data_IF_348067025787
#
_entry.id   IF_348067025787
#
_cell.length_a   1.000
_cell.length_b   1.000
_cell.length_c   1.000
_cell.angle_alpha   90.00
_cell.angle_beta   90.00
_cell.angle_gamma   90.00
#
_symmetry.space_group_name_H-M   'P 1'
#
loop_
_entity.id
_entity.type
_entity.pdbx_description
1 polymer ?
#
# COMPACT_ATOMS: atom_id res chain seq x y z
N UNK A 1 -19.28 -24.03 -13.99
CA UNK A 1 -18.77 -23.03 -15.20
C UNK A 1 -18.13 -21.45 -14.39
N UNK A 2 -17.02 -21.02 -14.77
CA UNK A 2 -16.67 -19.73 -14.33
C UNK A 2 -17.05 -18.65 -15.70
N UNK A 3 -17.95 -17.55 -15.69
CA UNK A 3 -17.61 -16.95 -17.12
C UNK A 3 -16.17 -15.89 -17.31
N UNK A 4 -16.02 -15.46 -18.15
CA UNK A 4 -14.64 -15.13 -18.96
C UNK A 4 -14.22 -13.63 -18.01
N UNK A 5 -15.82 -13.16 -17.73
CA UNK A 5 -15.91 -11.76 -16.99
C UNK A 5 -15.47 -12.20 -15.26
N UNK A 6 -16.15 -13.14 -14.69
CA UNK A 6 -16.08 -13.53 -13.45
C UNK A 6 -14.36 -14.13 -13.48
N UNK A 7 -14.20 -14.97 -14.36
CA UNK A 7 -12.07 -15.25 -14.17
C UNK A 7 -11.79 -13.85 -14.42
N UNK A 8 -11.91 -13.14 -15.51
CA UNK A 8 -11.00 -11.75 -15.15
C UNK A 8 -11.03 -10.87 -13.84
N UNK A 9 -12.42 -11.01 -13.44
CA UNK A 9 -12.09 -10.39 -11.80
C UNK A 9 -11.53 -11.06 -10.77
N UNK A 10 -11.54 -12.29 -11.10
CA UNK A 10 -10.85 -13.11 -9.94
C UNK A 10 -8.95 -13.16 -10.20
N UNK A 11 -9.25 -13.06 -11.41
CA UNK A 11 -7.69 -12.75 -11.38
C UNK A 11 -6.65 -11.53 -11.57
N UNK A 12 -7.65 -10.69 -11.69
CA UNK A 12 -7.78 -9.41 -11.33
C UNK A 12 -7.23 -9.14 -9.61
N UNK A 13 -8.08 -9.30 -8.65
CA UNK A 13 -8.33 -9.84 -7.10
C UNK A 13 -7.09 -10.38 -6.54
N UNK A 14 -7.31 -11.74 -7.48
CA UNK A 14 -5.21 -12.22 -6.37
C UNK A 14 -4.29 -11.21 -7.13
N UNK A 15 -4.10 -10.39 -8.40
CA UNK A 15 -3.21 -9.91 -8.97
C UNK A 15 -3.05 -8.45 -8.00
N UNK A 16 -4.21 -8.06 -7.52
CA UNK A 16 -4.33 -6.50 -6.33
C UNK A 16 -3.76 -7.17 -5.47
N UNK A 17 -4.08 -8.07 -4.45
CA UNK A 17 -4.17 -9.09 -3.34
C UNK A 17 -2.22 -9.32 -3.01
N UNK A 18 -1.76 -9.38 -4.50
CA UNK A 18 -0.74 -10.02 -4.29
C UNK A 18 0.76 -9.04 -4.37
N UNK A 19 0.07 -7.96 -4.55
CA UNK A 19 0.49 -6.84 -5.67
C UNK A 19 1.69 -7.42 -6.52
N UNK A 20 0.97 -7.98 -7.51
CA UNK A 20 1.71 -8.82 -8.66
C UNK A 20 2.74 -9.87 -8.01
N UNK A 21 2.10 -10.78 -7.18
CA UNK A 21 2.83 -11.90 -6.82
C UNK A 21 4.12 -11.58 -6.21
N UNK A 22 4.12 -9.87 -5.44
CA UNK A 22 5.69 -9.39 -4.88
C UNK A 22 5.36 -9.52 -3.42
N UNK A 23 4.51 -9.23 -3.06
CA UNK A 23 3.95 -9.32 -1.46
C UNK A 23 4.54 -10.57 -0.71
N UNK A 24 5.24 -9.88 -0.01
CA UNK A 24 5.54 -11.23 0.74
C UNK A 24 4.76 -12.53 1.48
N UNK A 25 3.22 -12.33 1.79
CA UNK A 25 2.53 -13.18 2.15
C UNK A 25 1.91 -13.64 0.72
N UNK A 26 2.48 -13.78 0.00
CA UNK A 26 1.99 -14.48 -1.52
C UNK A 26 2.45 -16.10 -1.47
N UNK A 27 1.21 -16.90 -1.47
CA UNK A 27 1.03 -18.30 -1.46
C UNK A 27 1.26 -18.95 -2.77
N UNK A 28 1.90 -20.54 -2.73
CA UNK A 28 1.82 -21.08 -4.18
C UNK A 28 0.35 -21.18 -4.89
N UNK A 29 -0.29 -21.25 -3.54
CA UNK A 29 -1.95 -21.11 -4.10
C UNK A 29 -2.15 -19.91 -4.85
N UNK A 30 -2.03 -18.85 -4.62
CA UNK A 30 -2.19 -17.99 -4.87
C UNK A 30 -1.45 -17.99 -6.81
N UNK A 31 -0.35 -18.14 -7.00
CA UNK A 31 -0.13 -18.12 -8.09
C UNK A 31 -0.93 -19.71 -9.13
N UNK A 32 -1.02 -20.55 -8.44
CA UNK A 32 -1.36 -21.70 -8.68
C UNK A 32 -2.76 -21.68 -9.22
N UNK A 33 -3.61 -20.76 -8.35
CA UNK A 33 -5.22 -20.11 -8.99
C UNK A 33 -5.32 -19.20 -9.91
N UNK A 34 -3.78 -18.46 -9.81
CA UNK A 34 -4.18 -17.34 -11.24
C UNK A 34 -3.69 -17.86 -12.35
N UNK A 35 -2.48 -19.28 -12.60
CA UNK A 35 -2.31 -19.82 -13.27
C UNK A 35 -3.49 -20.48 -14.22
N UNK A 36 -4.66 -20.94 -13.02
CA UNK A 36 -5.78 -21.96 -13.74
C UNK A 36 -6.61 -21.11 -14.06
N UNK A 37 -6.99 -20.00 -13.42
CA UNK A 37 -7.89 -18.59 -14.10
C UNK A 37 -7.80 -18.06 -15.37
N UNK A 38 -6.01 -17.73 -15.74
CA UNK A 38 -5.48 -17.14 -16.49
C UNK A 38 -6.22 -17.90 -17.90
N UNK A 39 -6.75 -19.15 -17.84
CA UNK A 39 -7.03 -20.07 -18.54
C UNK A 39 -8.10 -20.25 -19.13
N UNK A 40 -9.21 -19.19 -18.51
CA UNK A 40 -10.46 -18.82 -19.07
C UNK A 40 -10.71 -17.61 -19.51
N UNK A 41 -9.60 -16.47 -19.60
CA UNK A 41 -9.16 -15.79 -20.06
C UNK A 41 -8.14 -14.97 -21.05
N UNK A 42 -8.46 -13.83 -21.61
CA UNK A 42 -7.21 -13.64 -22.83
C UNK A 42 -7.32 -11.91 -22.35
N UNK A 43 -6.04 -11.96 -21.87
CA UNK A 43 -5.40 -10.76 -21.69
C UNK A 43 -4.17 -10.16 -21.91
N UNK A 44 -3.75 -9.18 -22.44
CA UNK A 44 -2.79 -8.74 -23.07
C UNK A 44 -1.17 -8.63 -22.32
N UNK A 45 -0.23 -8.91 -22.91
CA UNK A 45 1.21 -9.18 -21.75
C UNK A 45 1.26 -7.98 -20.88
N UNK A 46 0.83 -6.60 -21.73
CA UNK A 46 0.56 -5.42 -20.51
C UNK A 46 -0.67 -5.09 -19.55
N UNK A 47 -1.07 -6.26 -19.68
CA UNK A 47 -2.19 -6.15 -18.57
C UNK A 47 -2.38 -5.86 -17.13
N UNK A 48 -1.63 -6.27 -16.51
CA UNK A 48 -0.88 -6.10 -15.32
C UNK A 48 -0.65 -3.82 -15.00
N UNK A 49 0.72 -3.89 -15.87
CA UNK A 49 1.03 -2.33 -16.60
C UNK A 49 -0.24 -1.84 -16.47
N UNK A 50 -0.91 -1.95 -17.63
CA UNK A 50 -2.26 -1.54 -17.78
C UNK A 50 -3.55 -1.17 -16.78
N UNK A 51 -3.69 -1.92 -15.83
CA UNK A 51 -4.59 -2.25 -14.73
C UNK A 51 -3.97 -1.27 -13.47
N UNK A 52 -2.28 -1.45 -13.48
CA UNK A 52 -1.93 -0.10 -11.91
C UNK A 52 -1.94 1.49 -12.78
N UNK A 53 -1.46 1.20 -13.89
CA UNK A 53 -1.89 2.76 -14.57
C UNK A 53 -2.91 3.20 -14.58
N UNK A 54 -4.15 2.75 -14.75
CA UNK A 54 -5.35 3.34 -14.65
C UNK A 54 -5.90 3.09 -13.42
N UNK A 55 -5.61 2.51 -12.75
CA UNK A 55 -6.05 2.46 -10.84
C UNK A 55 -5.07 4.12 -10.29
N UNK A 56 -4.00 4.18 -11.28
CA UNK A 56 -3.03 5.43 -10.41
C UNK A 56 -3.56 6.65 -10.94
N UNK A 57 -4.05 6.47 -12.58
CA UNK A 57 -4.85 7.61 -12.99
C UNK A 57 -5.88 7.94 -12.01
N UNK A 58 -7.27 7.21 -11.35
CA UNK A 58 -8.04 7.70 -10.74
C UNK A 58 -7.42 8.22 -8.67
N UNK A 59 -6.61 6.98 -9.05
CA UNK A 59 -5.94 7.79 -7.82
C UNK A 59 -5.09 9.40 -7.26
N UNK A 60 -4.58 9.32 -8.35
CA UNK A 60 -3.88 11.01 -8.93
C UNK A 60 -4.92 11.70 -8.91
N UNK A 61 -6.44 11.71 -9.79
CA UNK A 61 -7.06 12.10 -10.20
C UNK A 61 -7.87 13.30 -8.22
N UNK A 62 -7.94 12.34 -7.53
CA UNK A 62 -8.74 12.39 -6.04
C UNK A 62 -7.68 12.11 -5.03
N UNK A 63 -6.56 12.52 -4.87
CA UNK A 63 -6.12 11.60 -3.83
C UNK A 63 -5.91 11.71 -2.46
N UNK A 64 -6.73 12.85 -2.35
CA UNK A 64 -7.06 13.05 -0.72
C UNK A 64 -8.77 12.10 -0.13
N UNK A 65 -9.12 12.08 -1.64
CA UNK A 65 -10.72 10.74 -1.28
C UNK A 65 -9.96 9.50 -1.68
N UNK A 66 -8.91 9.35 -2.31
CA UNK A 66 -8.33 7.78 -2.47
C UNK A 66 -7.75 7.38 -0.96
N UNK A 67 -6.74 8.64 -0.15
CA UNK A 67 -6.14 7.93 0.85
C UNK A 67 -7.64 8.15 1.88
N UNK A 68 -8.32 8.30 1.91
CA UNK A 68 -9.49 8.68 2.91
C UNK A 68 -10.41 7.28 2.76
N UNK A 69 -10.90 7.04 1.46
CA UNK A 69 -11.47 5.35 1.07
C UNK A 69 -10.37 4.35 1.74
N UNK A 70 -9.08 4.08 1.57
CA UNK A 70 -8.17 3.19 1.90
C UNK A 70 -7.78 3.52 3.27
N UNK A 71 -8.36 4.17 4.25
CA UNK A 71 -7.77 4.70 5.29
C UNK A 71 -8.52 3.84 6.10
N UNK A 72 -7.79 3.03 7.52
CA UNK A 72 -7.81 2.18 8.60
C UNK A 72 -7.44 2.70 9.87
N UNK A 73 -9.09 3.02 10.51
CA UNK A 73 -8.15 3.21 11.93
C UNK A 73 -8.30 2.11 12.60
N UNK A 74 -7.63 1.82 13.86
CA UNK A 74 -7.58 0.52 14.36
C UNK A 74 -6.52 0.67 15.83
N UNK A 75 -6.45 -0.29 16.54
CA UNK A 75 -5.96 -0.24 18.25
C UNK A 75 -5.08 -1.44 17.72
N UNK A 76 -3.85 -0.94 17.80
CA UNK A 76 -2.59 -1.87 18.06
C UNK A 76 -1.67 -1.88 19.21
N UNK A 77 -1.64 -2.75 20.51
CA UNK A 77 -1.38 -2.36 21.81
C UNK A 77 -1.82 -1.32 22.99
N UNK A 78 -3.13 -0.80 22.72
CA UNK A 78 -3.62 0.22 23.42
C UNK A 78 -3.16 1.71 22.77
N UNK A 79 -2.79 1.42 21.37
CA UNK A 79 -2.46 2.77 20.92
C UNK A 79 -3.47 2.69 19.76
N UNK A 80 -3.81 4.27 19.47
CA UNK A 80 -4.77 4.38 18.16
C UNK A 80 -3.70 4.35 16.64
N UNK A 81 -4.04 3.72 16.01
CA UNK A 81 -3.71 3.70 14.82
C UNK A 81 -4.74 4.73 13.86
N UNK A 82 -3.81 5.23 12.77
CA UNK A 82 -4.70 5.86 11.49
C UNK A 82 -3.76 5.44 9.92
N UNK A 83 -4.00 3.87 9.55
CA UNK A 83 -3.56 3.99 8.41
C UNK A 83 -3.88 3.94 7.14
N UNK A 84 -3.62 4.60 5.66
CA UNK A 84 -3.58 4.32 4.63
C UNK A 84 -3.13 3.38 3.83
N UNK A 85 -3.27 2.76 2.76
CA UNK A 85 -2.86 2.50 1.66
C UNK A 85 -3.18 2.97 0.19
N UNK A 86 -1.98 3.40 -0.67
CA UNK A 86 -2.61 3.37 -1.72
C UNK A 86 -1.63 2.35 -2.66
N UNK A 87 -2.07 2.01 -4.36
CA UNK A 87 -1.12 1.20 -5.08
C UNK A 87 -0.76 1.94 -6.33
N UNK A 88 0.04 2.48 -6.54
CA UNK A 88 0.63 3.09 -7.76
C UNK A 88 1.31 2.45 -8.46
N UNK A 89 1.54 2.39 -10.01
CA UNK A 89 2.32 1.56 -11.23
C UNK A 89 3.78 2.34 -10.68
N UNK A 90 3.98 3.99 -10.55
CA UNK A 90 5.22 4.18 -10.34
C UNK A 90 4.94 5.49 -9.25
N UNK A 91 5.24 5.59 -7.95
CA UNK A 91 4.72 6.64 -7.29
C UNK A 91 5.81 8.02 -6.81
N UNK A 92 6.96 7.38 -7.99
CA UNK A 92 8.30 8.53 -7.75
C UNK A 92 7.72 10.12 -7.83
N UNK A 93 6.80 10.03 -8.86
CA UNK A 93 6.21 11.76 -9.16
C UNK A 93 5.21 12.41 -8.26
N UNK A 94 4.34 11.03 -7.51
CA UNK A 94 3.57 11.91 -6.25
C UNK A 94 4.30 12.12 -5.15
N UNK A 95 4.92 11.00 -4.75
CA UNK A 95 5.88 11.26 -3.70
C UNK A 95 6.87 12.77 -3.36
N UNK A 96 7.41 13.15 -4.93
CA UNK A 96 8.44 14.61 -4.91
C UNK A 96 7.31 15.86 -5.26
N UNK A 97 6.25 15.48 -4.88
CA UNK A 97 4.95 16.88 -4.83
C UNK A 97 5.25 17.35 -3.36
N UNK A 98 5.59 19.01 -3.54
CA UNK A 98 6.30 19.50 -2.48
C UNK A 98 4.90 19.45 -1.47
N UNK A 99 3.70 19.67 -2.13
CA UNK A 99 2.30 19.35 -1.23
C UNK A 99 1.99 18.15 -0.59
N UNK A 100 3.05 17.47 -0.65
CA UNK A 100 3.03 15.99 -0.19
C UNK A 100 2.33 15.59 1.07
N UNK A 101 2.80 16.15 2.09
CA UNK A 101 2.44 16.17 3.18
C UNK A 101 1.00 16.57 3.59
N UNK A 102 0.63 17.77 3.06
CA UNK A 102 -0.24 18.32 3.32
C UNK A 102 -1.40 17.74 2.17
N UNK A 103 -1.57 17.02 1.27
CA UNK A 103 -2.56 15.96 0.72
C UNK A 103 -2.77 14.63 1.44
N UNK A 104 -1.52 14.70 1.91
CA UNK A 104 -1.91 12.75 3.16
C UNK A 104 -2.46 13.33 4.38
N UNK A 105 -2.17 14.66 5.31
CA UNK A 105 -2.84 15.31 6.44
C UNK A 105 -4.55 15.41 6.12
N UNK A 106 -4.80 15.84 4.97
CA UNK A 106 -5.87 16.17 4.47
C UNK A 106 -6.86 14.86 4.18
N UNK A 107 -6.36 14.19 3.44
CA UNK A 107 -6.74 12.43 3.05
C UNK A 107 -6.87 11.43 4.25
N UNK A 108 -5.85 12.43 5.56
CA UNK A 108 -6.43 11.54 6.71
C UNK A 108 -7.17 12.28 7.69
N UNK A 109 -7.82 13.14 7.49
CA UNK A 109 -8.67 14.19 8.43
C UNK A 109 -7.73 14.44 9.55
N UNK A 110 -5.84 14.73 9.59
CA UNK A 110 -5.16 14.83 10.39
C UNK A 110 -5.25 16.42 10.86
N UNK A 111 -5.06 16.76 11.79
CA UNK A 111 -4.36 18.46 11.69
C UNK A 111 -3.46 18.63 11.97
N UNK A 112 -2.96 19.32 11.60
CA UNK A 112 -1.16 20.10 11.33
C UNK A 112 -0.33 20.20 12.73
N UNK A 113 -1.17 20.32 13.47
CA UNK A 113 -1.11 20.85 14.86
C UNK A 113 -0.24 19.53 16.19
N UNK A 114 -1.16 18.58 15.50
CA UNK A 114 -1.14 16.91 16.81
C UNK A 114 -0.42 16.09 15.57
N UNK A 115 -0.65 16.16 14.20
CA UNK A 115 0.17 15.22 13.53
C UNK A 115 1.13 14.16 13.49
N UNK A 116 2.11 15.23 14.82
CA UNK A 116 3.71 14.03 14.73
C UNK A 116 3.62 13.63 16.02
N UNK A 117 2.35 13.47 16.82
CA UNK A 117 1.63 12.87 18.03
C UNK A 117 0.94 11.81 17.93
N UNK A 118 0.31 11.81 16.46
CA UNK A 118 -0.41 10.81 16.01
C UNK A 118 0.27 9.57 15.47
N UNK A 119 -0.14 8.18 15.70
CA UNK A 119 0.37 7.00 15.35
C UNK A 119 -0.24 7.18 13.72
N UNK A 120 0.11 7.64 12.95
CA UNK A 120 -0.32 7.64 11.77
C UNK A 120 0.57 7.12 10.49
N UNK A 121 0.29 6.57 9.49
CA UNK A 121 1.25 6.58 8.24
C UNK A 121 0.22 6.17 7.14
N UNK A 122 0.60 7.21 5.68
CA UNK A 122 0.13 6.55 4.37
C UNK A 122 1.52 5.13 4.09
N UNK A 123 0.84 4.38 3.60
CA UNK A 123 1.87 3.24 2.72
C UNK A 123 1.49 3.51 1.43
N UNK A 124 2.53 3.30 0.18
CA UNK A 124 1.78 3.43 -1.06
C UNK A 124 2.93 2.53 -1.71
N UNK A 125 2.19 1.77 -2.39
CA UNK A 125 3.06 0.46 -2.78
C UNK A 125 3.27 0.77 -4.19
N UNK A 126 4.21 0.83 -4.66
CA UNK A 126 4.97 1.34 -5.94
C UNK A 126 5.23 0.10 -6.55
N UNK A 127 4.44 -0.36 -7.69
CA UNK A 127 4.73 -1.77 -8.63
C UNK A 127 6.20 -1.78 -9.19
N UNK A 128 6.14 -0.86 -9.97
CA UNK A 128 7.47 -0.64 -10.79
C UNK A 128 8.41 -0.86 -10.26
N UNK A 129 8.36 -0.09 -9.16
CA UNK A 129 9.70 0.41 -8.05
C UNK A 129 10.16 -0.67 -6.98
N UNK A 130 9.07 -1.61 -7.28
CA UNK A 130 9.32 -3.39 -5.76
C UNK A 130 9.31 -2.49 -4.33
N UNK A 131 8.52 -1.76 -3.94
CA UNK A 131 9.27 -0.85 -3.03
C UNK A 131 7.70 -0.50 -2.87
N UNK A 132 7.85 -0.05 -1.01
CA UNK A 132 6.24 0.94 -0.70
C UNK A 132 7.45 2.50 -0.44
N UNK A 133 6.93 3.59 -0.34
CA UNK A 133 6.53 4.56 0.23
C UNK A 133 6.26 4.62 1.28
N UNK A 134 6.66 5.37 2.48
CA UNK A 134 5.70 5.51 3.26
C UNK A 134 5.77 7.08 3.91
N UNK A 135 4.46 7.54 4.44
CA UNK A 135 4.49 9.03 4.90
C UNK A 135 4.17 8.64 6.46
N UNK A 136 4.86 9.60 7.03
CA UNK A 136 4.35 10.18 8.50
C UNK A 136 5.42 11.13 9.16
N UNK A 137 4.93 12.07 9.76
CA UNK A 137 5.39 12.95 10.63
C UNK A 137 6.13 12.34 11.54
N UNK A 138 5.72 11.50 12.58
CA UNK A 138 5.17 10.74 13.58
C UNK A 138 6.65 10.05 14.06
N UNK A 139 8.03 10.40 14.71
CA UNK A 139 9.35 9.82 15.17
C UNK A 139 9.01 8.58 15.55
N UNK A 140 8.00 8.38 16.63
CA UNK A 140 7.50 6.87 16.64
C UNK A 140 7.42 6.22 16.16
N UNK A 141 6.45 6.14 14.98
CA UNK A 141 5.98 5.71 14.01
C UNK A 141 7.74 5.27 13.01
N UNK A 142 7.96 6.18 12.22
CA UNK A 142 9.21 6.42 11.95
C UNK A 142 10.32 5.18 12.53
N UNK A 143 10.23 5.16 14.58
CA UNK A 143 11.10 4.07 14.34
C UNK A 143 10.41 2.84 14.50
N UNK A 144 9.54 2.71 14.73
CA UNK A 144 8.78 1.41 14.68
C UNK A 144 9.09 0.73 13.37
N UNK A 145 8.51 2.14 12.14
CA UNK A 145 8.71 1.12 10.77
C UNK A 145 10.29 0.73 10.18
N UNK A 146 11.20 1.55 10.93
CA UNK A 146 12.41 1.20 10.43
C UNK A 146 12.96 0.14 11.01
N UNK A 147 12.35 -0.17 12.28
CA UNK A 147 12.65 -1.72 13.13
C UNK A 147 12.05 -2.95 12.62
N UNK A 148 10.57 -2.89 12.22
CA UNK A 148 9.91 -4.20 11.71
C UNK A 148 9.92 -4.24 10.13
N UNK A 149 9.91 -3.19 9.43
CA UNK A 149 10.39 -3.06 7.93
C UNK A 149 11.72 -2.86 7.28
N UNK A 150 12.94 -2.41 8.17
CA UNK A 150 13.85 -1.84 7.88
C UNK A 150 13.92 -0.39 6.92
N UNK A 151 12.63 0.15 6.87
CA UNK A 151 12.15 1.64 5.95
C UNK A 151 13.63 2.24 6.27
N UNK A 152 14.00 3.06 5.04
CA UNK A 152 15.05 3.85 5.92
C UNK A 152 14.41 5.81 4.75
N UNK A 153 14.03 6.29 6.51
CA UNK A 153 13.55 7.89 6.15
C UNK A 153 14.64 9.08 5.53
N UNK A 154 13.93 10.08 5.08
CA UNK A 154 14.37 11.23 4.68
C UNK A 154 13.09 12.08 4.85
N UNK A 155 13.20 13.02 6.09
CA UNK A 155 12.15 13.95 6.36
C UNK A 155 11.19 12.94 6.63
N UNK A 156 9.91 13.21 6.14
CA UNK A 156 8.51 12.33 6.19
C UNK A 156 8.36 11.31 5.40
N UNK A 157 8.99 11.17 4.34
CA UNK A 157 9.01 9.97 3.61
C UNK A 157 9.73 8.82 3.71
N UNK A 158 9.95 8.08 3.72
CA UNK A 158 10.59 6.44 4.10
C UNK A 158 10.59 5.42 2.86
N UNK A 159 11.33 5.02 2.94
CA UNK A 159 11.43 3.45 1.23
C UNK A 159 12.12 2.16 1.96
N UNK A 160 10.84 1.37 1.94
CA UNK A 160 11.29 0.16 2.04
C UNK A 160 12.14 -0.41 0.76
N UNK A 161 12.93 -1.68 1.39
CA UNK A 161 13.54 -2.91 -0.13
C UNK A 161 12.16 -3.39 -0.60
N UNK A 162 11.79 -4.03 -0.25
CA UNK A 162 10.58 -4.14 -1.13
C UNK A 162 8.65 -4.11 -0.57
N UNK A 163 8.07 -4.81 -1.28
CA UNK A 163 6.58 -4.91 -1.35
C UNK A 163 6.15 -5.22 -0.13
N UNK A 164 5.29 -4.22 0.49
CA UNK A 164 4.30 -4.76 1.61
C UNK A 164 3.23 -4.33 1.25
N UNK A 165 1.60 -4.99 1.82
CA UNK A 165 0.57 -5.30 1.93
C UNK A 165 0.58 -4.64 3.60
N UNK A 166 -0.13 -3.40 3.62
CA UNK A 166 -0.88 -3.22 4.99
C UNK A 166 -1.09 -4.19 5.86
N UNK A 167 -1.87 -5.35 5.52
CA UNK A 167 -1.76 -6.42 6.62
C UNK A 167 -0.42 -6.90 6.79
N UNK A 168 0.30 -7.26 6.24
CA UNK A 168 1.97 -7.23 6.71
C UNK A 168 2.19 -6.55 7.26
N UNK A 169 2.12 -4.92 6.79
CA UNK A 169 2.82 -4.58 7.91
C UNK A 169 2.26 -4.11 9.47
N UNK A 170 1.03 -4.14 9.42
CA UNK A 170 0.24 -4.60 10.60
C UNK A 170 0.67 -5.72 11.45
N UNK A 171 0.86 -6.90 10.57
CA UNK A 171 1.23 -7.82 11.33
C UNK A 171 2.93 -7.98 11.82
N UNK A 172 3.68 -6.92 11.02
CA UNK A 172 5.14 -6.71 11.65
C UNK A 172 4.78 -6.06 12.69
N UNK A 173 3.97 -5.00 12.71
CA UNK A 173 4.16 -3.95 14.34
C UNK A 173 3.15 -4.78 15.04
N UNK A 174 2.84 -5.27 15.40
CA UNK A 174 2.14 -6.56 16.28
C UNK A 174 2.85 -7.86 17.00
N UNK A 175 3.62 -8.19 15.70
CA UNK A 175 5.06 -9.14 16.06
C UNK A 175 5.89 -8.82 17.04
N UNK A 176 6.21 -7.09 17.26
CA UNK A 176 7.34 -6.14 17.88
C UNK A 176 7.39 -6.81 19.32
N UNK A 177 6.60 -7.85 19.71
CA UNK A 177 6.77 -8.84 21.18
C UNK A 177 8.63 -9.28 21.23
N UNK A 178 9.47 -8.46 21.44
CA UNK A 178 10.51 -9.28 21.93
C UNK A 178 10.60 -8.99 23.23
N UNK A 179 10.22 -9.75 24.07
CA UNK A 179 10.18 -9.49 25.65
C UNK A 179 11.08 -8.49 26.55
#
# INVERSE_FOLDING_TARGET
>A
MISSAGANLIYTAIISNTLNFRASITSERDIRAAKEIKQYITVPDIWIQQYYKETEQEILSEPKIAIANDTKSLVINNDDYLIAQLELWNAASFINRHDILEIVLDGLDINELVHSNLNWFLTIASIEENKNYIITSSEFIKTKLKTHLGAVFTGYIGETKQLFLRKEILKKLDEGKIL
#
